data_IF_315118395953
#
_entry.id   IF_315118395953
#
_cell.length_a   1.000
_cell.length_b   1.000
_cell.length_c   1.000
_cell.angle_alpha   90.00
_cell.angle_beta   90.00
_cell.angle_gamma   90.00
#
_symmetry.space_group_name_H-M   'P 1'
#
loop_
_entity.id
_entity.type
_entity.pdbx_description
1 polymer ?
#
# COMPACT_ATOMS: atom_id res chain seq x y z
N UNK A 1 68.12 -36.48 -1.93
CA UNK A 1 67.47 -35.55 -3.24
C UNK A 1 67.31 -34.37 -2.15
N UNK A 2 68.30 -32.84 -2.19
CA UNK A 2 68.35 -31.68 -2.04
C UNK A 2 66.75 -31.35 -2.91
N UNK A 3 65.63 -31.27 -2.44
CA UNK A 3 64.78 -30.61 -2.94
C UNK A 3 64.77 -28.78 -3.30
N UNK A 4 64.87 -28.70 -4.45
CA UNK A 4 65.38 -27.66 -4.86
C UNK A 4 64.78 -26.89 -4.65
N UNK A 5 64.45 -25.95 -3.26
CA UNK A 5 63.43 -24.74 -3.10
C UNK A 5 63.51 -23.63 -4.23
N UNK A 6 62.77 -23.56 -4.73
CA UNK A 6 63.01 -22.03 -6.20
C UNK A 6 62.62 -21.19 -5.34
N UNK A 7 63.51 -20.51 -4.58
CA UNK A 7 62.92 -18.79 -3.93
C UNK A 7 62.65 -18.29 -4.92
N UNK A 8 61.23 -17.77 -4.97
CA UNK A 8 60.34 -17.01 -5.56
C UNK A 8 61.24 -15.61 -5.83
N UNK A 9 61.64 -15.10 -6.87
CA UNK A 9 62.93 -13.79 -7.22
C UNK A 9 61.76 -12.83 -6.49
N UNK A 10 62.28 -11.68 -5.75
CA UNK A 10 61.63 -10.69 -5.71
C UNK A 10 60.49 -9.88 -6.56
N UNK A 11 61.13 -9.91 -8.25
CA UNK A 11 59.83 -9.75 -8.84
C UNK A 11 58.63 -10.67 -8.80
N UNK A 12 59.11 -12.07 -9.23
CA UNK A 12 57.83 -12.91 -9.19
C UNK A 12 57.06 -12.98 -8.11
N UNK A 13 57.61 -12.39 -6.69
CA UNK A 13 56.39 -12.35 -5.29
C UNK A 13 56.01 -11.00 -5.88
N UNK A 14 55.99 -9.84 -6.02
CA UNK A 14 55.35 -8.43 -6.39
C UNK A 14 54.36 -9.39 -7.44
N UNK A 15 55.04 -9.97 -8.55
CA UNK A 15 53.43 -10.13 -9.63
C UNK A 15 52.59 -10.47 -8.88
N UNK A 16 52.98 -12.08 -8.29
CA UNK A 16 52.00 -12.66 -7.57
C UNK A 16 50.83 -11.97 -6.56
N UNK A 17 51.54 -11.18 -6.17
CA UNK A 17 50.39 -10.59 -5.14
C UNK A 17 49.84 -9.42 -5.79
N UNK A 18 50.05 -9.15 -7.09
CA UNK A 18 49.76 -8.14 -8.40
C UNK A 18 48.35 -8.84 -8.74
N UNK A 19 48.21 -9.85 -8.84
CA UNK A 19 47.71 -11.18 -9.67
C UNK A 19 46.37 -11.18 -8.79
N UNK A 20 46.94 -12.06 -7.73
CA UNK A 20 46.09 -11.88 -6.55
C UNK A 20 45.11 -11.27 -6.14
N UNK A 21 45.70 -9.38 -6.52
CA UNK A 21 44.71 -8.29 -6.31
C UNK A 21 44.11 -7.93 -7.31
N UNK A 22 44.57 -8.22 -8.36
CA UNK A 22 43.51 -8.49 -9.59
C UNK A 22 42.59 -9.42 -9.73
N UNK A 23 42.81 -10.67 -9.16
CA UNK A 23 41.84 -11.74 -9.16
C UNK A 23 40.83 -11.73 -7.90
N UNK A 24 41.16 -10.87 -7.31
CA UNK A 24 40.21 -9.84 -6.15
C UNK A 24 39.17 -8.92 -6.41
N UNK A 25 39.83 -8.11 -6.90
CA UNK A 25 38.77 -7.17 -7.95
C UNK A 25 37.85 -7.30 -8.77
N UNK A 26 38.83 -8.81 -9.83
CA UNK A 26 37.88 -9.26 -10.94
C UNK A 26 36.48 -10.25 -10.09
N UNK A 27 36.91 -10.62 -8.96
CA UNK A 27 35.77 -11.29 -8.06
C UNK A 27 34.75 -9.98 -7.60
N UNK A 28 34.98 -9.33 -7.03
CA UNK A 28 34.21 -8.23 -7.18
C UNK A 28 33.58 -7.32 -8.30
N UNK A 29 34.32 -7.32 -9.13
CA UNK A 29 33.56 -6.65 -9.97
C UNK A 29 32.77 -7.61 -10.71
N UNK A 30 32.37 -8.75 -10.62
CA UNK A 30 31.57 -9.92 -11.14
C UNK A 30 30.60 -9.78 -10.09
N UNK A 31 30.76 -9.90 -8.91
CA UNK A 31 29.51 -9.80 -7.96
C UNK A 31 28.76 -8.51 -8.51
N UNK A 32 29.43 -6.91 -8.40
CA UNK A 32 28.85 -6.43 -8.73
C UNK A 32 28.29 -6.08 -10.12
N UNK A 33 28.45 -6.99 -11.44
CA UNK A 33 27.89 -7.25 -12.52
C UNK A 33 26.79 -8.06 -12.20
N UNK A 34 26.86 -9.41 -11.54
CA UNK A 34 25.92 -9.60 -11.22
C UNK A 34 24.74 -9.94 -10.53
N UNK A 35 25.03 -8.59 -9.18
CA UNK A 35 24.03 -7.96 -8.48
C UNK A 35 23.13 -6.91 -9.18
N UNK A 36 24.09 -6.00 -9.99
CA UNK A 36 23.46 -4.41 -10.23
C UNK A 36 23.98 -3.62 -9.59
N UNK A 37 25.15 -3.98 -7.94
CA UNK A 37 24.62 -3.27 -7.07
C UNK A 37 26.56 -2.99 -7.02
N UNK A 38 26.69 -1.65 -6.64
CA UNK A 38 27.96 -1.21 -5.94
C UNK A 38 28.10 -1.67 -4.61
N UNK A 39 26.96 -1.28 -3.80
CA UNK A 39 27.41 -1.93 -2.47
C UNK A 39 26.14 -2.84 -1.93
N UNK A 40 27.05 -3.87 -2.34
CA UNK A 40 26.09 -5.39 -1.68
C UNK A 40 26.12 -5.73 0.13
N UNK A 41 27.02 -5.33 0.44
CA UNK A 41 26.96 -5.40 2.00
C UNK A 41 27.49 -3.73 3.02
N UNK A 42 27.06 -4.06 4.35
CA UNK A 42 27.55 -2.71 5.35
C UNK A 42 29.63 -3.22 4.53
N UNK A 43 29.82 -4.32 4.36
CA UNK A 43 31.16 -3.82 4.42
C UNK A 43 31.76 -3.23 3.11
N UNK A 44 31.35 -2.98 1.98
CA UNK A 44 31.85 -2.23 0.79
C UNK A 44 31.65 -0.84 0.91
N UNK A 45 30.21 -0.34 1.50
CA UNK A 45 30.05 1.24 2.32
C UNK A 45 28.85 1.23 3.23
N UNK A 46 29.56 0.90 4.62
CA UNK A 46 28.61 1.01 5.93
C UNK A 46 27.43 1.89 5.40
N UNK A 47 28.04 3.39 5.50
CA UNK A 47 26.74 4.43 5.57
C UNK A 47 26.12 4.71 4.04
N UNK A 48 26.23 4.13 3.09
CA UNK A 48 25.13 3.64 2.09
C UNK A 48 24.40 2.41 2.14
N UNK A 49 24.94 1.42 3.02
CA UNK A 49 24.08 0.41 2.63
C UNK A 49 23.51 0.88 3.76
N UNK A 50 23.14 1.38 5.00
CA UNK A 50 22.39 1.02 6.45
C UNK A 50 21.29 2.36 5.59
N UNK A 51 21.84 3.62 5.28
CA UNK A 51 20.60 4.46 4.38
C UNK A 51 19.74 3.53 3.51
N UNK A 52 20.17 3.23 2.47
CA UNK A 52 19.65 2.28 1.73
C UNK A 52 18.55 1.27 2.73
N UNK A 53 19.02 0.57 3.28
CA UNK A 53 18.21 -0.40 4.17
C UNK A 53 17.28 0.80 4.86
N UNK A 54 17.36 1.45 5.70
CA UNK A 54 16.39 2.50 5.90
C UNK A 54 15.64 2.90 4.50
N UNK A 55 16.15 3.44 3.65
CA UNK A 55 14.97 4.03 2.71
C UNK A 55 13.93 2.65 2.61
N UNK A 56 14.21 1.32 2.16
CA UNK A 56 13.92 0.31 1.58
C UNK A 56 12.62 -0.20 2.83
N UNK A 57 13.04 -0.54 4.04
CA UNK A 57 12.11 -0.85 5.11
C UNK A 57 11.20 0.36 5.45
N UNK A 58 11.15 1.62 5.12
CA UNK A 58 10.30 2.63 5.77
C UNK A 58 9.40 2.50 4.70
N UNK A 59 9.56 2.29 2.74
CA UNK A 59 9.13 1.75 1.66
C UNK A 59 8.21 0.97 1.83
N UNK A 60 8.95 -0.09 3.07
CA UNK A 60 7.58 -1.72 3.03
C UNK A 60 6.51 -0.84 4.38
N UNK A 61 7.09 -0.17 4.91
CA UNK A 61 5.99 -0.03 5.96
C UNK A 61 5.04 0.86 5.30
N UNK A 62 5.17 1.84 4.47
CA UNK A 62 4.49 2.74 3.71
C UNK A 62 3.06 1.96 2.60
N UNK A 63 4.15 0.23 2.16
CA UNK A 63 3.20 0.05 1.52
C UNK A 63 2.13 -0.82 2.69
N UNK A 64 2.45 -0.96 3.79
CA UNK A 64 1.58 -1.64 4.33
C UNK A 64 0.21 -0.71 5.01
N UNK A 65 0.76 0.28 5.11
CA UNK A 65 0.23 1.38 5.21
C UNK A 65 -1.38 1.41 4.15
N UNK A 66 -0.73 1.55 2.91
CA UNK A 66 -1.34 1.87 1.62
C UNK A 66 -2.42 0.70 1.57
N UNK A 67 -2.33 -0.39 1.92
CA UNK A 67 -2.66 -1.68 1.69
C UNK A 67 -4.26 -1.46 3.13
N UNK A 68 -3.85 -0.72 4.26
CA UNK A 68 -4.74 -0.49 5.03
C UNK A 68 -5.68 0.62 4.55
N UNK A 69 -5.01 1.70 3.61
CA UNK A 69 -5.73 2.79 2.74
C UNK A 69 -6.87 2.11 1.50
N UNK A 70 -6.32 1.21 1.10
CA UNK A 70 -6.98 0.14 0.45
C UNK A 70 -8.68 -0.49 1.14
N UNK A 71 -8.51 -0.93 2.17
CA UNK A 71 -9.50 -1.57 3.35
C UNK A 71 -10.21 -0.43 3.70
N UNK A 72 -10.13 0.96 4.08
CA UNK A 72 -10.43 1.58 4.13
C UNK A 72 -11.38 2.23 3.31
N UNK A 73 -11.17 2.31 1.81
CA UNK A 73 -11.97 2.75 1.06
C UNK A 73 -12.92 1.47 0.94
N UNK A 74 -12.63 0.32 0.85
CA UNK A 74 -13.75 -0.26 0.23
C UNK A 74 -14.98 -0.24 1.62
N UNK A 75 -14.53 -0.13 2.96
CA UNK A 75 -15.11 -0.30 3.78
C UNK A 75 -15.90 1.32 3.86
N UNK A 76 -15.91 2.39 3.44
CA UNK A 76 -16.21 3.27 3.05
C UNK A 76 -17.27 3.25 2.18
N UNK A 77 -16.96 2.33 0.47
CA UNK A 77 -17.54 2.43 -0.14
C UNK A 77 -18.93 1.60 -0.20
N UNK A 78 -18.41 0.50 1.06
CA UNK A 78 -19.74 -0.13 1.51
C UNK A 78 -20.99 0.13 2.08
N UNK A 79 -20.17 1.06 3.09
CA UNK A 79 -21.36 2.24 4.13
C UNK A 79 -21.78 2.93 2.11
N UNK A 80 -21.57 3.88 1.69
CA UNK A 80 -22.14 4.30 0.54
C UNK A 80 -23.38 3.46 -0.31
N UNK A 81 -22.95 2.49 -0.32
CA UNK A 81 -24.08 1.95 -1.20
C UNK A 81 -24.96 1.54 -0.22
N UNK A 82 -25.16 0.88 1.00
CA UNK A 82 -25.53 1.37 2.03
C UNK A 82 -26.47 2.41 1.92
N UNK A 83 -26.06 3.60 2.20
CA UNK A 83 -26.92 4.77 2.12
C UNK A 83 -27.25 5.03 1.22
N UNK A 84 -26.97 4.38 -0.15
CA UNK A 84 -27.73 5.10 -1.26
C UNK A 84 -28.99 3.60 -1.12
N UNK A 85 -29.06 3.01 -1.22
CA UNK A 85 -29.93 1.78 -1.48
C UNK A 85 -30.75 1.87 0.29
N UNK A 86 -30.44 2.26 1.34
CA UNK A 86 -31.67 2.74 2.20
C UNK A 86 -32.49 4.49 1.83
N UNK A 87 -31.80 5.22 1.45
CA UNK A 87 -32.14 6.21 0.08
C UNK A 87 -33.12 5.98 -0.79
N UNK A 88 -33.10 4.63 -1.18
CA UNK A 88 -34.12 4.30 -2.72
C UNK A 88 -35.39 3.65 -1.80
N UNK A 89 -35.22 3.13 0.12
CA UNK A 89 -36.13 2.57 0.83
C UNK A 89 -36.94 3.54 1.29
N UNK A 90 -36.26 4.89 1.78
CA UNK A 90 -36.99 5.84 2.02
C UNK A 90 -37.74 6.70 1.17
N UNK A 91 -37.54 6.65 -0.19
CA UNK A 91 -37.90 7.57 -1.66
C UNK A 91 -39.69 6.30 -1.67
N UNK A 92 -39.22 5.03 -1.89
CA UNK A 92 -40.21 4.27 -1.25
C UNK A 92 -41.58 4.43 -0.41
N UNK A 93 -40.73 4.27 0.55
CA UNK A 93 -41.55 5.13 1.90
C UNK A 93 -42.24 6.20 1.64
N UNK A 94 -41.74 6.99 1.50
CA UNK A 94 -42.62 8.53 0.95
C UNK A 94 -43.81 8.25 -0.08
N UNK A 95 -43.50 7.41 -1.31
CA UNK A 95 -44.52 7.14 -2.22
C UNK A 95 -45.68 6.37 -1.78
N UNK A 96 -45.47 5.42 -0.44
CA UNK A 96 -46.53 5.10 0.40
C UNK A 96 -47.43 5.90 1.05
N UNK A 97 -46.54 7.02 1.77
CA UNK A 97 -46.83 8.18 2.68
C UNK A 97 -48.08 8.83 1.71
N UNK A 98 -47.67 9.10 0.12
CA UNK A 98 -47.90 10.11 -0.70
C UNK A 98 -49.14 9.64 -0.83
N UNK A 99 -49.28 8.07 -1.20
CA UNK A 99 -50.75 7.38 -1.72
C UNK A 99 -51.84 7.05 -0.61
N UNK A 100 -51.01 7.24 0.94
CA UNK A 100 -51.82 6.86 1.79
C UNK A 100 -52.74 8.40 2.22
N UNK A 101 -52.04 9.35 1.89
CA UNK A 101 -52.79 10.59 1.58
C UNK A 101 -54.13 10.92 0.63
N UNK A 102 -53.42 10.57 -0.56
CA UNK A 102 -54.34 10.44 -2.00
C UNK A 102 -55.83 9.40 -1.68
N UNK A 103 -56.19 8.72 -0.21
CA UNK A 103 -56.97 8.03 -0.26
C UNK A 103 -57.75 8.57 1.35
N UNK A 104 -59.01 8.40 1.28
CA UNK A 104 -60.08 8.79 2.31
C UNK A 104 -60.32 7.12 3.43
N UNK A 105 -60.41 6.17 2.32
CA UNK A 105 -60.23 4.77 3.04
C UNK A 105 -59.40 4.54 3.94
N UNK A 106 -59.98 3.89 5.30
CA UNK A 106 -58.87 3.92 6.56
C UNK A 106 -58.38 2.49 5.82
N UNK A 107 -59.16 1.64 5.60
CA UNK A 107 -58.30 0.07 5.23
C UNK A 107 -57.45 -0.10 4.48
N UNK A 108 -57.54 1.22 2.58
CA UNK A 108 -56.50 1.44 2.03
C UNK A 108 -55.06 1.99 2.65
N UNK A 109 -55.55 2.99 4.16
CA UNK A 109 -54.35 3.66 4.61
C UNK A 109 -53.85 2.76 5.57
N UNK A 110 -54.39 1.68 6.41
CA UNK A 110 -54.49 0.52 7.14
C UNK A 110 -53.00 -0.29 6.95
N UNK A 111 -53.42 -0.86 5.05
CA UNK A 111 -52.75 -1.34 4.31
C UNK A 111 -51.35 -0.72 3.86
N UNK A 112 -51.09 0.74 3.27
CA UNK A 112 -50.20 1.27 3.02
C UNK A 112 -49.12 1.67 4.51
N UNK A 113 -49.48 1.40 5.49
CA UNK A 113 -49.23 1.64 6.93
C UNK A 113 -48.49 -0.01 7.10
N UNK A 114 -49.42 -0.67 6.79
CA UNK A 114 -48.11 -2.34 6.80
C UNK A 114 -47.08 -2.02 5.99
N UNK A 115 -47.37 -1.99 4.57
CA UNK A 115 -46.16 -1.97 3.90
C UNK A 115 -45.23 -1.28 4.23
N UNK A 116 -45.17 0.53 4.54
CA UNK A 116 -44.42 0.99 5.26
C UNK A 116 -43.50 0.89 6.08
N UNK A 117 -43.72 -0.01 7.27
CA UNK A 117 -43.97 -0.90 8.83
C UNK A 117 -42.67 -1.78 7.70
N UNK A 118 -43.17 -2.50 6.99
CA UNK A 118 -42.06 -3.68 6.46
C UNK A 118 -41.01 -3.04 5.78
N UNK A 119 -41.06 -1.65 4.98
CA UNK A 119 -40.21 -0.91 4.71
C UNK A 119 -39.25 -0.71 5.81
N UNK A 120 -39.31 0.16 6.84
CA UNK A 120 -38.86 0.47 8.09
C UNK A 120 -38.32 -0.69 8.53
N UNK A 121 -38.44 -1.71 8.46
CA UNK A 121 -38.08 -3.35 8.69
C UNK A 121 -36.57 -3.37 7.89
N UNK A 122 -36.93 -3.04 6.60
CA UNK A 122 -35.70 -3.50 5.69
C UNK A 122 -34.53 -2.17 5.30
N UNK A 123 -34.81 -1.11 5.93
CA UNK A 123 -34.08 0.13 6.50
C UNK A 123 -33.19 -0.79 7.91
N UNK A 124 -33.56 -1.19 8.54
CA UNK A 124 -32.71 -1.57 9.47
C UNK A 124 -31.65 -2.80 9.44
N UNK A 125 -32.26 -3.77 8.75
CA UNK A 125 -31.68 -4.68 8.59
C UNK A 125 -30.73 -4.48 7.62
N UNK A 126 -31.01 -3.91 6.72
CA UNK A 126 -29.80 -3.10 5.54
C UNK A 126 -28.75 -2.20 6.02
N UNK A 127 -29.34 -1.37 6.97
CA UNK A 127 -28.25 -0.30 7.75
C UNK A 127 -27.35 -1.64 8.77
N UNK A 128 -27.65 -2.89 9.02
CA UNK A 128 -27.02 -3.98 9.84
C UNK A 128 -26.17 -4.43 9.22
N UNK A 129 -26.76 -4.89 7.64
CA UNK A 129 -26.01 -5.40 6.59
C UNK A 129 -24.76 -5.11 5.98
N UNK A 130 -24.97 -3.44 6.45
CA UNK A 130 -23.53 -2.82 5.24
C UNK A 130 -22.46 -2.96 5.94
N UNK A 131 -21.69 -3.71 6.43
CA UNK A 131 -20.64 -3.78 6.87
C UNK A 131 -19.32 -4.67 6.20
N UNK A 132 -18.22 -4.37 5.90
CA UNK A 132 -16.91 -4.89 5.81
C UNK A 132 -16.29 -5.07 6.67
N UNK A 133 -15.38 -6.26 6.76
CA UNK A 133 -14.62 -7.20 7.98
C UNK A 133 -14.89 -6.92 8.91
N UNK A 134 -15.81 -6.86 9.55
CA UNK A 134 -16.96 -6.81 11.12
C UNK A 134 -16.92 -4.89 11.17
N UNK A 135 -16.58 -4.08 10.34
CA UNK A 135 -16.72 -2.10 10.56
C UNK A 135 -17.88 -2.31 10.05
N UNK A 136 -18.76 -1.80 10.61
CA UNK A 136 -20.06 -1.34 9.82
C UNK A 136 -20.26 0.37 10.19
N UNK A 137 -20.08 1.25 9.18
CA UNK A 137 -20.23 3.16 10.11
C UNK A 137 -21.69 3.08 9.43
N UNK A 138 -22.56 2.47 9.65
CA UNK A 138 -24.02 2.97 9.07
C UNK A 138 -24.56 2.16 10.46
N UNK A 139 -23.77 1.60 11.77
CA UNK A 139 -24.30 1.34 12.96
C UNK A 139 -23.14 2.49 14.09
N UNK A 140 -23.00 3.01 13.55
CA UNK A 140 -21.88 4.08 14.48
C UNK A 140 -20.86 3.59 14.70
N UNK A 141 -20.36 2.80 14.05
CA UNK A 141 -18.55 2.21 14.03
C UNK A 141 -17.76 3.22 13.82
N UNK A 142 -16.60 3.38 14.67
CA UNK A 142 -15.50 4.43 13.46
C UNK A 142 -14.76 3.79 12.87
N UNK A 143 -14.23 4.15 11.51
CA UNK A 143 -12.91 3.46 10.73
C UNK A 143 -12.05 4.31 10.95
N UNK A 144 -10.68 4.18 11.72
CA UNK A 144 -9.42 4.88 11.42
C UNK A 144 -8.61 4.14 10.63
N UNK A 145 -8.16 5.13 9.67
CA UNK A 145 -6.80 4.95 8.55
C UNK A 145 -5.68 5.24 8.61
N UNK A 146 -4.93 5.06 9.38
CA UNK A 146 -3.41 5.64 9.36
C UNK A 146 -2.55 5.93 8.23
N UNK A 147 -1.51 6.99 8.19
CA UNK A 147 -1.05 7.39 7.20
C UNK A 147 0.45 7.13 7.41
N UNK A 148 0.51 7.15 8.04
CA UNK A 148 2.10 7.14 8.57
C UNK A 148 2.75 5.71 9.28
N UNK A 149 3.78 5.35 9.58
CA UNK A 149 4.03 4.29 9.99
C UNK A 149 3.81 4.47 11.80
N UNK A 150 4.57 5.30 12.21
CA UNK A 150 3.92 6.29 13.59
C UNK A 150 2.45 5.75 13.85
N UNK A 151 1.32 6.17 13.29
CA UNK A 151 0.05 6.24 13.40
C UNK A 151 -0.05 7.58 13.76
N UNK A 152 1.01 9.00 13.55
CA UNK A 152 0.77 9.63 14.59
C UNK A 152 -0.37 10.59 13.12
N UNK A 153 -0.25 10.27 11.81
CA UNK A 153 -1.22 10.79 11.02
C UNK A 153 -2.02 9.85 10.72
N UNK A 154 -3.20 9.88 10.88
CA UNK A 154 -4.44 9.19 10.91
C UNK A 154 -5.83 10.00 10.26
N UNK A 155 -6.70 9.19 9.35
CA UNK A 155 -7.89 10.05 9.20
C UNK A 155 -8.76 8.94 10.06
N UNK A 156 -9.94 9.86 10.79
CA UNK A 156 -10.95 8.97 11.97
C UNK A 156 -12.43 9.31 10.71
N UNK A 157 -12.70 8.26 10.48
CA UNK A 157 -14.23 8.08 9.46
C UNK A 157 -15.18 8.11 10.66
N UNK A 158 -15.92 8.94 11.47
CA UNK A 158 -16.83 8.27 12.52
C UNK A 158 -18.34 8.41 11.48
N UNK A 159 -18.87 6.95 11.44
CA UNK A 159 -19.91 5.98 10.92
C UNK A 159 -21.16 7.03 11.99
N UNK A 160 -22.29 6.60 11.80
CA UNK A 160 -23.89 6.91 11.81
C UNK A 160 -24.92 5.91 12.31
N UNK A 161 -25.81 6.03 12.89
CA UNK A 161 -26.55 4.93 13.03
C UNK A 161 -27.91 5.46 11.82
N UNK A 162 -27.62 4.38 11.10
CA UNK A 162 -28.91 4.52 9.60
C UNK A 162 -29.97 3.74 9.70
N UNK A 163 -30.17 3.50 11.27
CA UNK A 163 -31.76 2.39 11.33
C UNK A 163 -32.37 3.81 11.22
N UNK A 164 -33.98 3.02 11.15
CA UNK A 164 -34.82 4.01 11.58
C UNK A 164 -34.89 4.67 12.36
N UNK A 165 -34.73 4.46 14.06
CA UNK A 165 -34.92 5.24 15.32
C UNK A 165 -33.12 6.67 14.71
N UNK A 166 -32.08 5.87 14.47
CA UNK A 166 -31.33 6.88 13.91
C UNK A 166 -31.42 8.09 12.90
N UNK A 167 -32.13 7.48 11.59
CA UNK A 167 -32.84 8.85 10.62
C UNK A 167 -33.77 9.29 11.27
N UNK A 168 -35.09 9.24 12.74
CA UNK A 168 -35.80 9.61 13.52
C UNK A 168 -37.04 9.23 12.36
N UNK A 169 -36.97 8.21 11.87
CA UNK A 169 -38.49 7.50 11.17
C UNK A 169 -39.16 6.99 12.11
N UNK A 170 -40.55 8.12 12.00
CA UNK A 170 -41.25 7.15 13.19
C UNK A 170 -42.31 6.09 12.48
N UNK A 171 -42.21 4.84 12.91
CA UNK A 171 -43.25 4.07 13.56
C UNK A 171 -44.93 4.86 12.72
N UNK A 172 -45.31 4.09 11.99
CA UNK A 172 -46.88 4.58 11.89
C UNK A 172 -47.94 4.65 13.00
N UNK A 173 -47.96 6.02 13.46
CA UNK A 173 -49.21 5.99 14.52
C UNK A 173 -50.35 5.70 14.17
N UNK A 174 -51.39 5.27 14.96
CA UNK A 174 -52.69 4.68 14.36
C UNK A 174 -53.58 4.24 13.46
N UNK A 175 -52.20 3.82 12.72
CA UNK A 175 -52.30 2.88 11.59
C UNK A 175 -52.81 4.14 10.27
N UNK A 176 -51.86 5.10 10.53
CA UNK A 176 -52.16 6.49 9.36
C UNK A 176 -54.20 6.58 9.05
N UNK A 177 -54.62 7.02 10.33
CA UNK A 177 -56.12 7.12 10.52
C UNK A 177 -56.18 8.21 10.33
N UNK A 178 -55.65 9.24 10.46
CA UNK A 178 -55.54 10.85 10.27
C UNK A 178 -54.60 11.49 9.21
N UNK A 179 -54.61 12.10 8.73
CA UNK A 179 -53.93 13.24 7.69
C UNK A 179 -52.80 13.86 8.81
N UNK A 180 -52.61 13.87 9.32
CA UNK A 180 -51.87 14.23 10.35
C UNK A 180 -50.56 13.47 10.51
N UNK A 181 -51.00 12.44 10.42
CA UNK A 181 -49.81 11.42 11.34
C UNK A 181 -49.29 10.79 10.10
N UNK A 182 -49.91 10.75 8.73
CA UNK A 182 -48.88 10.72 7.39
C UNK A 182 -48.49 11.79 6.86
N UNK A 183 -48.48 13.04 7.31
CA UNK A 183 -47.87 14.19 7.27
C UNK A 183 -46.39 14.03 7.87
N UNK A 184 -46.79 14.05 8.99
CA UNK A 184 -45.62 13.79 10.30
C UNK A 184 -44.98 12.41 9.45
N UNK A 185 -44.98 11.61 9.02
CA UNK A 185 -44.28 10.37 8.85
C UNK A 185 -43.58 11.15 7.38
N UNK A 186 -44.27 11.75 6.37
CA UNK A 186 -43.34 12.19 5.05
C UNK A 186 -42.40 13.18 5.80
N UNK A 187 -42.50 14.50 6.57
CA UNK A 187 -41.42 14.73 6.88
C UNK A 187 -40.42 14.49 7.91
N UNK A 188 -40.46 13.38 8.55
CA UNK A 188 -39.42 12.54 9.08
C UNK A 188 -38.73 11.87 7.49
N UNK A 189 -39.64 11.14 7.15
CA UNK A 189 -39.12 10.53 5.82
C UNK A 189 -37.80 12.15 5.03
N UNK A 190 -38.24 13.17 4.73
CA UNK A 190 -37.52 14.27 4.66
C UNK A 190 -36.19 14.79 5.13
N UNK A 191 -36.34 14.56 6.45
CA UNK A 191 -35.37 14.68 7.27
C UNK A 191 -34.25 13.74 7.00
N UNK A 192 -34.46 12.37 7.36
CA UNK A 192 -34.24 11.19 7.22
C UNK A 192 -33.18 11.02 5.68
N UNK A 193 -33.87 11.59 4.55
CA UNK A 193 -33.10 11.47 2.95
C UNK A 193 -31.75 13.04 3.08
N UNK A 194 -32.27 13.72 3.67
CA UNK A 194 -31.57 14.65 4.07
C UNK A 194 -30.23 13.96 4.67
N UNK A 195 -30.12 13.56 5.92
CA UNK A 195 -29.30 13.20 6.75
C UNK A 195 -28.46 11.87 5.93
N UNK A 196 -28.97 11.56 5.08
CA UNK A 196 -28.42 10.24 4.27
C UNK A 196 -27.01 10.86 3.32
N UNK A 197 -27.83 12.65 2.53
CA UNK A 197 -27.42 12.57 1.53
C UNK A 197 -25.69 13.37 2.17
N UNK A 198 -25.89 14.19 3.44
CA UNK A 198 -25.17 14.62 4.07
C UNK A 198 -24.00 13.74 4.79
N UNK A 199 -24.85 12.52 4.92
CA UNK A 199 -23.66 11.75 5.30
C UNK A 199 -23.03 10.75 4.47
N UNK A 200 -23.43 10.76 3.11
CA UNK A 200 -22.69 10.30 1.61
C UNK A 200 -21.82 11.19 1.01
N UNK A 201 -21.76 12.79 1.43
CA UNK A 201 -21.14 14.08 1.23
C UNK A 201 -19.91 13.57 2.08
N UNK A 202 -19.94 13.60 3.35
CA UNK A 202 -19.14 13.28 4.36
C UNK A 202 -18.12 12.41 3.90
N UNK A 203 -18.61 11.07 3.45
CA UNK A 203 -18.33 9.96 3.43
C UNK A 203 -17.27 10.17 1.74
N UNK A 204 -18.04 10.90 0.62
CA UNK A 204 -17.20 11.13 -0.34
C UNK A 204 -16.06 12.16 -0.20
N UNK A 205 -16.35 13.03 0.71
CA UNK A 205 -14.85 13.51 1.06
C UNK A 205 -14.15 13.14 1.97
N UNK A 206 -14.50 11.87 2.44
CA UNK A 206 -13.55 11.19 3.34
C UNK A 206 -12.32 9.88 2.27
N UNK A 207 -13.55 9.48 1.65
CA UNK A 207 -12.78 8.94 0.18
C UNK A 207 -11.91 9.53 -0.32
N UNK A 208 -12.16 10.51 -0.91
CA UNK A 208 -11.01 11.38 -1.20
C UNK A 208 -9.61 11.75 -0.69
N UNK A 209 -9.80 12.19 0.56
CA UNK A 209 -8.90 12.35 1.43
C UNK A 209 -7.93 11.00 1.21
N UNK A 210 -8.46 10.12 1.67
CA UNK A 210 -7.87 8.84 1.49
C UNK A 210 -7.27 8.17 0.38
N UNK A 211 -7.83 8.06 -0.84
CA UNK A 211 -7.13 8.23 -2.15
C UNK A 211 -5.89 8.87 -2.38
N UNK A 212 -6.25 10.42 -2.43
CA UNK A 212 -4.74 11.37 -1.86
C UNK A 212 -3.74 10.78 -1.23
N UNK A 213 -3.97 10.68 -0.06
CA UNK A 213 -3.43 9.95 0.53
C UNK A 213 -2.39 9.00 0.07
N UNK A 214 -2.94 8.10 -0.37
CA UNK A 214 -2.49 6.50 -1.16
C UNK A 214 -1.94 7.03 -2.20
N UNK A 215 -2.10 8.23 -3.28
CA UNK A 215 -1.57 8.55 -4.15
C UNK A 215 -0.11 8.77 -3.72
N UNK A 216 -0.18 10.06 -2.49
CA UNK A 216 0.95 10.70 -2.12
C UNK A 216 1.97 9.53 -1.35
N UNK A 217 1.32 8.39 -1.16
CA UNK A 217 2.29 7.15 -0.45
C UNK A 217 2.79 6.18 -1.56
N UNK A 218 1.95 5.98 -2.50
CA UNK A 218 2.70 5.04 -3.73
C UNK A 218 3.81 6.38 -4.40
N UNK A 219 3.70 7.58 -4.47
CA UNK A 219 4.56 8.23 -4.84
C UNK A 219 6.23 8.40 -3.73
N UNK A 220 5.52 8.27 -2.91
CA UNK A 220 6.62 8.19 -1.63
C UNK A 220 7.56 7.13 -1.68
N UNK A 221 6.81 5.91 -1.69
CA UNK A 221 7.34 4.36 -1.71
C UNK A 221 8.17 4.52 -3.04
N UNK A 222 7.84 4.67 -3.89
CA UNK A 222 8.88 4.93 -5.37
C UNK A 222 9.83 5.86 -5.23
N UNK A 223 9.75 7.18 -4.46
CA UNK A 223 10.68 7.90 -4.18
C UNK A 223 12.04 7.46 -2.75
N UNK A 224 11.63 6.85 -2.20
CA UNK A 224 12.52 5.52 -0.91
C UNK A 224 13.11 5.00 -2.07
N UNK A 225 12.54 3.96 -3.08
CA UNK A 225 13.11 2.90 -3.59
C UNK A 225 13.97 3.45 -4.63
N UNK A 226 13.99 4.49 -5.53
CA UNK A 226 14.98 5.53 -6.11
C UNK A 226 15.77 5.85 -5.78
N UNK A 227 15.70 6.67 -4.11
CA UNK A 227 16.87 7.25 -2.90
C UNK A 227 17.95 5.74 -3.05
N UNK A 228 17.09 4.72 -2.25
CA UNK A 228 17.83 3.60 -2.20
C UNK A 228 19.11 2.95 -3.26
N UNK A 229 18.31 3.22 -4.53
CA UNK A 229 19.00 2.62 -5.51
C UNK A 229 19.79 3.56 -6.05
N UNK A 230 19.51 4.53 -5.81
CA UNK A 230 20.97 5.68 -5.94
C UNK A 230 22.25 5.42 -5.63
N UNK A 231 22.13 4.83 -3.72
CA UNK A 231 22.88 4.19 -2.86
C UNK A 231 23.87 3.34 -3.16
N UNK A 232 23.00 2.33 -3.62
CA UNK A 232 23.67 0.80 -4.10
C UNK A 232 23.70 0.44 -5.46
N UNK A 233 23.09 1.47 -6.84
CA UNK A 233 23.38 0.43 -7.84
C UNK A 233 25.01 0.84 -8.45
N UNK A 234 25.35 0.46 -9.29
CA UNK A 234 26.44 0.02 -10.05
C UNK A 234 26.46 0.39 -11.21
N UNK A 235 26.88 1.34 -11.95
CA UNK A 235 27.04 1.64 -13.18
C UNK A 235 27.63 0.36 -14.20
N UNK A 236 26.52 -0.08 -14.97
CA UNK A 236 27.13 -1.61 -15.65
C UNK A 236 28.17 -1.23 -16.45
N UNK A 237 28.03 -0.11 -17.29
CA UNK A 237 29.11 0.19 -18.48
C UNK A 237 30.49 0.25 -17.80
N UNK A 238 30.47 1.09 -16.73
CA UNK A 238 31.67 1.31 -16.19
C UNK A 238 32.37 -0.08 -15.27
N UNK A 239 31.15 -0.90 -14.82
CA UNK A 239 32.01 -1.98 -14.74
C UNK A 239 32.05 -2.95 -15.62
N UNK A 240 31.64 -3.09 -16.06
CA UNK A 240 32.08 -4.06 -17.86
C UNK A 240 33.01 -3.54 -18.10
N UNK A 241 33.43 -2.63 -18.22
CA UNK A 241 34.49 -2.04 -18.41
C UNK A 241 35.99 -2.37 -17.81
N UNK A 242 35.20 -1.91 -16.70
CA UNK A 242 36.13 -2.63 -15.73
C UNK A 242 36.69 -4.25 -15.21
N UNK A 243 35.64 -4.96 -15.86
CA UNK A 243 36.04 -6.30 -16.26
C UNK A 243 36.96 -6.58 -16.81
N UNK A 244 36.87 -5.82 -18.56
CA UNK A 244 37.74 -6.51 -19.28
C UNK A 244 38.79 -5.94 -19.37
N UNK A 245 39.02 -4.85 -18.45
CA UNK A 245 40.80 -4.06 -18.22
C UNK A 245 41.47 -5.22 -16.82
N UNK A 246 40.46 -5.85 -16.20
CA UNK A 246 40.86 -6.54 -14.97
C UNK A 246 41.64 -7.80 -15.41
N UNK A 247 40.55 -8.36 -16.67
CA UNK A 247 41.19 -9.91 -17.51
C UNK A 247 42.44 -9.39 -18.44
N UNK A 248 42.31 -8.44 -18.93
CA UNK A 248 43.58 -8.31 -20.26
C UNK A 248 44.78 -8.02 -18.68
N UNK A 249 44.83 -7.34 -17.94
CA UNK A 249 45.72 -7.27 -16.85
C UNK A 249 46.35 -8.63 -16.15
N UNK A 250 45.03 -9.19 -16.18
CA UNK A 250 45.29 -11.22 -15.59
C UNK A 250 45.80 -11.90 -16.10
N UNK A 251 45.79 -11.87 -18.01
CA UNK A 251 46.67 -12.63 -18.57
C UNK A 251 47.87 -11.91 -19.11
N UNK A 252 47.63 -10.57 -19.05
CA UNK A 252 49.57 -9.83 -19.03
C UNK A 252 50.39 -10.47 -17.79
N UNK A 253 49.57 -10.36 -16.45
CA UNK A 253 50.28 -10.69 -15.36
C UNK A 253 50.65 -12.15 -15.20
N UNK A 254 50.08 -12.92 -16.08
CA UNK A 254 50.48 -14.72 -16.05
C UNK A 254 51.55 -14.58 -17.42
N UNK A 255 51.86 -14.40 -18.29
CA UNK A 255 52.32 -14.23 -19.35
C UNK A 255 54.01 -13.54 -18.61
N UNK A 256 53.47 -12.37 -17.87
CA UNK A 256 54.89 -11.80 -17.48
C UNK A 256 55.46 -12.65 -16.39
N UNK A 257 54.76 -13.94 -15.59
CA UNK A 257 54.69 -14.59 -14.56
C UNK A 257 55.66 -15.89 -15.24
N UNK A 258 55.10 -16.15 -16.22
CA UNK A 258 55.82 -17.28 -17.37
C UNK A 258 57.12 -16.97 -17.82
N UNK A 259 57.25 -15.65 -18.05
CA UNK A 259 58.39 -15.31 -19.19
C UNK A 259 59.60 -15.08 -17.91
N UNK A 260 59.32 -14.80 -16.57
CA UNK A 260 60.18 -14.76 -15.53
C UNK A 260 60.08 -15.90 -15.18
N UNK A 261 59.67 -17.06 -14.98
CA UNK A 261 59.74 -18.24 -14.49
C UNK A 261 60.84 -18.91 -15.45
N UNK A 262 60.40 -18.91 -17.19
CA UNK A 262 61.53 -19.33 -17.75
C UNK A 262 62.69 -18.77 -17.48
N UNK A 263 63.13 -17.55 -17.57
CA UNK A 263 63.92 -16.80 -17.45
C UNK A 263 65.19 -17.01 -16.13
N UNK A 264 64.15 -17.78 -15.19
CA UNK A 264 65.42 -17.82 -14.17
C UNK A 264 65.71 -19.38 -14.21
N UNK A 265 64.88 -20.44 -15.11
CA UNK A 265 65.18 -21.49 -15.50
C UNK A 265 66.62 -21.66 -16.65
N UNK A 266 66.68 -20.66 -17.45
CA UNK A 266 67.41 -20.55 -18.30
C UNK A 266 69.05 -20.25 -17.30
N UNK A 267 68.88 -19.25 -16.33
CA UNK A 267 70.15 -18.88 -15.67
C UNK A 267 70.60 -20.40 -14.76
N UNK A 268 69.63 -21.18 -14.36
CA UNK A 268 69.99 -22.29 -13.45
C UNK A 268 70.51 -23.14 -14.42
N UNK A 269 69.92 -23.21 -15.93
CA UNK A 269 70.82 -24.38 -16.79
C UNK A 269 72.36 -23.47 -17.21
N UNK A 270 72.78 -22.73 -17.20
CA UNK A 270 73.92 -22.06 -17.40
C UNK A 270 74.81 -22.55 -15.89
N UNK A 271 73.95 -22.77 -14.50
CA UNK A 271 75.42 -23.19 -13.88
C UNK A 271 74.89 -24.57 -13.80
#
# INVERSE_FOLDING_TARGET
MAVNDISLTSGMRNNLLQLQNTTSLINRTQERLSTGKQVNSALDNPTNFFAAQSHINRASDFAVRKDGMAEGIQTAKAADSGISAINSLVEAAKGLAAAALGTANTTDRATFATQYQQLITQINTLASDSQYRGTNLLTGATLTVNFNEDATSKLSVVGFTATATGLSIAVPTNVWTGDGDITTSQMHLASASTQLRTQSKNLANNLNIITTRQDFTDNMISTLKTGADNLTLADMNQEGANMLMLQTRQSLGTTALSLSSQAAQSILRLF
#
